data_IF_867719491764
#
_entry.id   IF_867719491764
#
_cell.length_a   1.000
_cell.length_b   1.000
_cell.length_c   1.000
_cell.angle_alpha   90.00
_cell.angle_beta   90.00
_cell.angle_gamma   90.00
#
_symmetry.space_group_name_H-M   'P 1'
#
loop_
_entity.id
_entity.type
_entity.pdbx_description
1 polymer ?
#
# COMPACT_ATOMS: atom_id res chain seq x y z
N UNK A 1 -4.00 -25.61 -21.45
CA UNK A 1 -2.85 -25.02 -22.12
C UNK A 1 -2.57 -23.66 -20.39
N UNK A 2 -1.47 -23.16 -20.49
CA UNK A 2 -1.13 -22.17 -19.32
C UNK A 2 -1.43 -21.04 -20.50
N UNK A 3 -1.76 -20.00 -20.15
CA UNK A 3 -1.88 -18.65 -20.58
C UNK A 3 -0.47 -17.66 -20.14
N UNK A 4 0.52 -17.51 -21.17
CA UNK A 4 1.64 -16.99 -21.21
C UNK A 4 1.22 -15.41 -20.08
N UNK A 5 1.59 -15.10 -19.00
CA UNK A 5 1.21 -13.81 -18.78
C UNK A 5 2.47 -12.97 -19.02
N UNK A 6 2.39 -12.31 -19.95
CA UNK A 6 3.35 -10.67 -20.51
C UNK A 6 3.56 -9.73 -19.56
N UNK A 7 4.83 -10.19 -18.59
CA UNK A 7 5.31 -9.10 -17.53
C UNK A 7 5.27 -7.68 -18.38
N UNK A 8 4.97 -6.84 -18.11
CA UNK A 8 4.93 -5.12 -18.13
C UNK A 8 5.82 -4.56 -17.38
N UNK A 9 6.53 -4.04 -18.67
CA UNK A 9 7.78 -2.76 -18.37
C UNK A 9 7.37 -2.00 -17.31
N UNK A 10 7.23 -2.12 -15.98
CA UNK A 10 7.13 -0.90 -15.06
C UNK A 10 8.39 -0.19 -15.10
N UNK A 11 8.29 1.58 -15.30
CA UNK A 11 9.74 1.80 -14.82
C UNK A 11 9.24 2.49 -13.06
N UNK A 12 9.75 1.89 -12.62
CA UNK A 12 9.93 2.58 -10.76
C UNK A 12 10.69 3.39 -10.74
N UNK A 13 10.20 4.61 -10.49
CA UNK A 13 10.70 6.08 -10.10
C UNK A 13 11.06 5.54 -8.44
N UNK A 14 12.35 5.17 -8.35
CA UNK A 14 12.87 5.42 -6.76
C UNK A 14 12.69 7.41 -6.33
N UNK A 15 11.57 7.69 -6.26
CA UNK A 15 11.92 9.05 -5.70
C UNK A 15 11.90 8.70 -3.62
N UNK A 16 13.46 8.63 -3.15
CA UNK A 16 13.68 8.53 -1.75
C UNK A 16 12.87 8.83 -1.04
N UNK A 17 12.36 8.96 -0.53
CA UNK A 17 10.92 8.69 0.57
C UNK A 17 10.22 10.67 0.38
N UNK A 18 10.96 11.26 -0.19
CA UNK A 18 10.32 12.45 -0.48
C UNK A 18 8.69 12.46 -1.25
N UNK A 19 8.10 11.91 -1.81
CA UNK A 19 6.79 11.66 -2.28
C UNK A 19 6.22 11.61 -1.13
N UNK A 20 6.42 11.03 0.50
CA UNK A 20 5.83 10.78 1.99
C UNK A 20 5.47 12.03 2.19
N UNK A 21 6.78 12.35 2.42
CA UNK A 21 7.14 13.34 2.80
C UNK A 21 6.04 15.15 2.48
N UNK A 22 6.44 15.16 0.66
CA UNK A 22 5.11 15.88 0.05
C UNK A 22 4.31 15.52 0.41
N UNK A 23 3.47 14.39 0.26
CA UNK A 23 1.84 14.20 0.61
C UNK A 23 1.45 14.60 2.13
N UNK A 24 1.97 14.22 3.09
CA UNK A 24 2.12 14.53 4.40
C UNK A 24 2.02 16.76 4.75
N UNK A 25 2.79 17.44 3.55
CA UNK A 25 2.87 18.69 3.88
C UNK A 25 1.59 19.44 2.97
N UNK A 26 0.73 18.34 2.32
CA UNK A 26 -0.13 18.73 1.79
C UNK A 26 -1.54 18.25 2.34
N UNK A 27 -1.06 17.76 3.72
CA UNK A 27 -2.56 17.53 4.56
C UNK A 27 -3.33 16.18 3.76
N UNK A 28 -2.14 15.23 3.43
CA UNK A 28 -2.95 13.96 3.21
C UNK A 28 -2.24 12.84 4.33
N UNK A 29 -3.25 11.92 4.59
CA UNK A 29 -3.03 11.11 5.60
C UNK A 29 -2.76 9.68 4.78
N UNK A 30 -1.89 8.95 5.44
CA UNK A 30 -1.40 7.31 4.79
C UNK A 30 -2.51 6.66 6.02
N UNK A 31 -4.06 6.06 5.46
CA UNK A 31 -4.68 5.43 6.31
C UNK A 31 -4.52 4.38 7.03
N UNK A 32 -3.20 3.68 6.82
CA UNK A 32 -3.08 2.70 7.50
C UNK A 32 -1.86 2.96 8.70
N UNK A 33 -1.04 3.79 8.32
CA UNK A 33 -0.36 4.11 9.38
C UNK A 33 -0.92 5.13 10.50
N UNK A 34 -1.88 6.11 10.27
CA UNK A 34 -3.23 6.45 10.81
C UNK A 34 -3.46 5.63 11.83
N UNK A 35 -4.38 4.41 11.48
CA UNK A 35 -4.80 3.50 12.27
C UNK A 35 -3.85 2.95 13.35
N UNK A 36 -2.70 2.17 12.08
CA UNK A 36 -1.75 1.16 13.10
C UNK A 36 -0.23 1.97 13.22
N UNK A 37 -0.45 3.45 13.99
CA UNK A 37 0.85 3.81 14.03
C UNK A 37 2.82 3.15 13.92
N UNK A 38 2.56 2.04 15.09
CA UNK A 38 3.55 1.25 15.39
C UNK A 38 3.41 0.17 14.64
N UNK A 39 2.52 -0.58 14.03
CA UNK A 39 2.72 -1.89 13.36
C UNK A 39 3.12 -1.80 11.77
N UNK A 40 4.09 -2.99 12.15
CA UNK A 40 5.03 -3.12 10.75
C UNK A 40 4.69 -4.48 9.78
N UNK A 41 3.72 -3.64 9.16
CA UNK A 41 3.16 -4.88 7.78
C UNK A 41 3.40 -4.04 6.19
N UNK A 42 3.67 -5.37 5.68
CA UNK A 42 4.37 -5.23 4.39
C UNK A 42 2.94 -5.80 3.11
N UNK A 43 3.22 -4.80 2.43
CA UNK A 43 1.95 -5.13 1.19
C UNK A 43 2.80 -5.83 0.04
N UNK A 44 3.84 -6.17 -0.17
CA UNK A 44 5.13 -6.23 -1.21
C UNK A 44 6.01 -7.58 -0.53
N UNK A 45 6.10 -8.87 -0.94
CA UNK A 45 7.20 -9.45 -0.52
C UNK A 45 7.75 -10.38 -1.57
N UNK A 46 9.00 -10.94 -1.59
CA UNK A 46 9.40 -12.12 -2.65
C UNK A 46 10.07 -12.95 -1.41
N UNK A 47 11.57 -13.95 -2.09
CA UNK A 47 12.15 -14.55 -1.04
C UNK A 47 12.62 -13.86 -0.03
N UNK A 48 13.38 -12.64 -0.37
CA UNK A 48 14.66 -11.96 0.02
C UNK A 48 14.17 -10.95 1.26
N UNK A 49 13.17 -9.85 0.63
CA UNK A 49 12.69 -9.12 0.79
C UNK A 49 11.17 -8.86 0.94
N UNK A 50 10.76 -7.79 2.16
CA UNK A 50 9.38 -7.54 2.06
C UNK A 50 9.18 -5.94 2.56
N UNK A 51 8.34 -5.29 1.44
CA UNK A 51 8.12 -3.81 1.72
C UNK A 51 6.96 -3.45 1.58
N UNK A 52 6.55 -2.31 1.79
CA UNK A 52 5.16 -1.46 1.61
C UNK A 52 5.19 -0.18 0.78
N UNK A 53 4.48 -0.65 -0.50
CA UNK A 53 4.64 0.11 -1.31
C UNK A 53 3.56 0.46 -1.87
N UNK A 54 2.53 -0.74 -1.26
CA UNK A 54 1.17 0.41 -1.95
C UNK A 54 0.63 0.77 -0.40
N UNK A 55 0.12 1.95 -1.05
CA UNK A 55 -0.77 3.12 0.15
C UNK A 55 -1.96 3.35 -0.44
N UNK A 56 -2.81 4.21 0.89
CA UNK A 56 -4.12 4.80 0.47
C UNK A 56 -4.07 5.78 0.99
N UNK A 57 -3.85 7.17 0.58
CA UNK A 57 -4.12 8.48 0.86
C UNK A 57 -5.00 8.94 0.71
N UNK A 58 -5.61 9.74 2.06
CA UNK A 58 -6.38 10.26 1.91
C UNK A 58 -6.65 12.22 2.59
N UNK A 59 -7.29 12.88 1.97
CA UNK A 59 -7.17 14.14 3.14
C UNK A 59 -6.99 14.00 4.38
N UNK A 60 -6.37 15.13 5.26
CA UNK A 60 -7.34 15.03 6.51
C UNK A 60 -8.73 14.87 7.00
N UNK A 61 -9.57 15.86 6.47
CA UNK A 61 -11.11 15.84 6.58
C UNK A 61 -11.29 14.50 6.27
N UNK A 62 -10.85 13.59 5.25
CA UNK A 62 -11.71 12.61 5.00
C UNK A 62 -10.57 11.29 5.56
N UNK A 63 -9.82 11.28 6.58
CA UNK A 63 -9.10 10.48 7.29
C UNK A 63 -10.05 10.80 8.83
N UNK A 64 -10.88 11.80 9.01
CA UNK A 64 -11.79 12.04 10.29
C UNK A 64 -13.19 11.03 10.15
N UNK A 65 -13.16 10.43 9.12
CA UNK A 65 -14.18 9.44 8.81
C UNK A 65 -13.53 7.59 8.96
N UNK A 66 -12.27 7.85 8.75
CA UNK A 66 -11.80 6.37 8.55
C UNK A 66 -12.46 5.29 9.85
N UNK A 67 -13.28 4.51 9.16
CA UNK A 67 -13.79 3.42 10.72
C UNK A 67 -12.36 2.42 10.48
N UNK A 68 -11.76 1.87 9.28
CA UNK A 68 -11.06 0.42 8.75
C UNK A 68 -9.59 1.21 8.01
N UNK A 69 -8.83 0.51 8.42
CA UNK A 69 -7.61 0.70 7.27
C UNK A 69 -6.71 -0.86 7.57
N UNK A 70 -6.51 -1.90 6.27
CA UNK A 70 -6.12 -3.37 7.27
C UNK A 70 -5.73 -3.19 5.70
N UNK A 71 -4.12 -4.07 5.70
CA UNK A 71 -3.45 -5.20 4.57
C UNK A 71 -3.89 -6.63 5.22
N UNK A 72 -4.52 -7.23 3.87
CA UNK A 72 -4.93 -8.48 4.04
C UNK A 72 -4.37 -9.17 3.26
N UNK A 73 -4.06 -10.37 3.37
CA UNK A 73 -3.47 -11.50 2.49
C UNK A 73 -4.13 -11.42 1.27
N UNK A 74 -3.39 -11.84 0.12
CA UNK A 74 -4.15 -11.96 -1.35
C UNK A 74 -3.67 -13.71 -1.62
N UNK A 75 -3.22 -14.45 -0.73
CA UNK A 75 -2.80 -15.73 -0.86
C UNK A 75 -4.55 -16.26 -1.46
N UNK A 76 -4.63 -16.87 -2.26
CA UNK A 76 -6.11 -17.74 -2.30
C UNK A 76 -6.75 -16.89 -2.85
N UNK A 77 -6.61 -15.75 -3.26
CA UNK A 77 -8.07 -14.54 -3.93
C UNK A 77 -6.92 -14.23 -5.17
N UNK A 78 -5.81 -13.89 -4.85
CA UNK A 78 -4.80 -13.75 -5.84
C UNK A 78 -3.47 -14.14 -5.78
N UNK A 79 -2.74 -14.72 -7.01
CA UNK A 79 -1.47 -14.87 -6.89
C UNK A 79 -0.35 -14.26 -7.36
N UNK A 80 -0.88 -13.24 -6.64
CA UNK A 80 0.17 -11.64 -6.21
C UNK A 80 1.32 -11.95 -5.12
N UNK A 81 2.32 -11.50 -5.41
CA UNK A 81 3.29 -11.03 -4.86
C UNK A 81 3.52 -9.74 -4.17
N UNK A 82 1.87 -9.32 -4.32
CA UNK A 82 1.50 -7.69 -3.07
C UNK A 82 0.40 -8.41 -2.69
N UNK A 83 0.06 -7.44 -1.18
CA UNK A 83 -1.30 -7.96 -1.03
C UNK A 83 -2.48 -6.87 -1.02
N UNK A 84 -3.79 -7.10 -0.09
CA UNK A 84 -4.80 -6.42 -0.46
C UNK A 84 -4.96 -5.24 0.64
N UNK A 85 -4.86 -4.11 -0.06
CA UNK A 85 -4.63 -2.97 1.12
C UNK A 85 -6.25 -2.26 1.20
N UNK A 86 -6.83 -2.32 1.88
CA UNK A 86 -8.61 -1.58 2.34
C UNK A 86 -8.66 -0.67 3.21
N UNK A 87 -9.54 0.22 2.72
CA UNK A 87 -10.00 1.29 3.77
C UNK A 87 -11.37 1.62 3.43
N UNK A 88 -12.27 1.67 4.67
CA UNK A 88 -13.37 2.52 4.75
C UNK A 88 -13.78 3.23 5.62
N UNK A 89 -14.07 4.31 4.96
CA UNK A 89 -15.11 5.58 5.80
C UNK A 89 -15.91 6.05 5.90
#
# INVERSE_FOLDING_TARGET
AARDKKKGSGVEILIEEQWEKHLRKQDFCDTYRDMHPTCQKFTWSNKEAATRINYIWVSEELASGLQKAEIEEAEGITESNHEIIRAEI
#
